data_IF_374202228187
#
_entry.id   IF_374202228187
#
_cell.length_a   1.000
_cell.length_b   1.000
_cell.length_c   1.000
_cell.angle_alpha   90.00
_cell.angle_beta   90.00
_cell.angle_gamma   90.00
#
_symmetry.space_group_name_H-M   'P 1'
#
loop_
_entity.id
_entity.type
_entity.pdbx_description
1 polymer ?
#
# COMPACT_ATOMS: atom_id res chain seq x y z
N UNK A 1 -4.57 -39.71 27.08
CA UNK A 1 -3.40 -38.98 27.08
C UNK A 1 -3.26 -38.33 25.60
N UNK A 2 -4.43 -37.25 26.10
CA UNK A 2 -4.90 -36.14 24.83
C UNK A 2 -5.15 -34.97 25.26
N UNK A 3 -3.87 -34.03 25.00
CA UNK A 3 -4.49 -32.85 25.06
C UNK A 3 -3.15 -31.93 24.73
N UNK A 4 -3.23 -31.54 23.57
CA UNK A 4 -2.09 -31.29 22.71
C UNK A 4 -2.89 -30.79 20.90
N UNK A 5 -4.12 -30.22 21.30
CA UNK A 5 -5.16 -29.25 20.58
C UNK A 5 -5.64 -27.84 20.30
N UNK A 6 -5.78 -27.76 21.44
CA UNK A 6 -5.89 -26.76 21.90
C UNK A 6 -5.15 -25.08 21.49
N UNK A 7 -3.84 -25.04 20.98
CA UNK A 7 -2.72 -24.42 21.19
C UNK A 7 -2.46 -23.29 19.91
N UNK A 8 -3.14 -23.94 18.63
CA UNK A 8 -2.69 -23.81 17.45
C UNK A 8 -3.62 -22.73 16.74
N UNK A 9 -5.00 -23.08 17.48
CA UNK A 9 -5.95 -22.21 16.80
C UNK A 9 -5.40 -20.69 16.82
N UNK A 10 -5.55 -19.77 18.09
CA UNK A 10 -4.96 -18.77 18.60
C UNK A 10 -4.32 -17.78 17.47
N UNK A 11 -2.99 -18.74 17.15
CA UNK A 11 -2.13 -18.33 16.46
C UNK A 11 -2.99 -18.17 14.72
N UNK A 12 -3.31 -18.61 14.69
CA UNK A 12 -3.58 -18.73 12.96
C UNK A 12 -5.09 -17.70 12.79
N UNK A 13 -5.85 -17.19 13.57
CA UNK A 13 -6.77 -15.93 13.60
C UNK A 13 -6.22 -15.08 13.66
N UNK A 14 -4.92 -14.76 14.51
CA UNK A 14 -4.11 -13.55 14.67
C UNK A 14 -3.97 -13.66 13.13
N UNK A 15 -2.78 -14.46 12.17
CA UNK A 15 -2.68 -13.86 11.00
C UNK A 15 -3.60 -13.36 10.29
N UNK A 16 -4.84 -14.35 10.03
CA UNK A 16 -6.17 -14.01 9.48
C UNK A 16 -6.71 -12.55 10.02
N UNK A 17 -6.76 -12.67 10.74
CA UNK A 17 -7.12 -10.85 11.09
C UNK A 17 -5.88 -9.89 11.03
N UNK A 18 -4.75 -10.06 10.70
CA UNK A 18 -3.46 -9.01 10.15
C UNK A 18 -3.57 -9.06 9.05
N UNK A 19 -4.23 -10.07 8.10
CA UNK A 19 -4.47 -10.10 6.62
C UNK A 19 -5.80 -9.50 6.28
N UNK A 20 -6.94 -9.53 6.79
CA UNK A 20 -7.83 -8.79 6.61
C UNK A 20 -7.92 -7.20 6.89
N UNK A 21 -7.22 -7.08 7.75
CA UNK A 21 -6.57 -5.90 8.07
C UNK A 21 -5.68 -4.76 7.06
N UNK A 22 -4.72 -5.80 7.23
CA UNK A 22 -3.63 -4.74 6.31
C UNK A 22 -4.50 -4.64 4.49
N UNK A 23 -5.37 -5.98 4.32
CA UNK A 23 -5.83 -5.48 3.16
C UNK A 23 -6.95 -4.30 2.68
N UNK A 24 -8.06 -4.49 3.91
CA UNK A 24 -8.98 -3.08 4.53
C UNK A 24 -7.77 -1.47 4.41
N UNK A 25 -7.04 -1.82 5.27
CA UNK A 25 -6.44 -0.36 5.23
C UNK A 25 -6.05 -0.30 3.77
N UNK A 26 -5.04 -1.04 2.91
CA UNK A 26 -4.75 -1.08 1.50
C UNK A 26 -5.92 -0.86 0.96
N UNK A 27 -7.06 -1.06 0.73
CA UNK A 27 -8.70 -0.73 0.49
C UNK A 27 -8.68 0.79 0.41
N UNK A 28 -8.79 1.08 1.73
CA UNK A 28 -9.07 2.44 2.21
C UNK A 28 -7.65 3.46 1.93
N UNK A 29 -6.32 3.31 1.69
CA UNK A 29 -5.69 4.06 1.09
C UNK A 29 -6.21 4.21 -0.85
N UNK A 30 -7.05 3.36 -1.22
CA UNK A 30 -6.97 3.73 -2.75
C UNK A 30 -8.42 5.27 -2.99
N UNK A 31 -8.65 5.34 -1.57
CA UNK A 31 -9.63 6.49 -1.67
C UNK A 31 -9.27 8.00 -1.57
N UNK A 32 -8.19 8.34 -1.08
CA UNK A 32 -6.83 9.54 -0.82
C UNK A 32 -6.34 9.18 -2.77
N UNK A 33 -5.79 7.84 -3.05
CA UNK A 33 -5.51 7.95 -3.95
C UNK A 33 -6.50 7.97 -5.32
N UNK A 34 -7.38 7.84 -5.19
CA UNK A 34 -8.27 8.34 -6.56
C UNK A 34 -8.78 9.53 -6.43
N UNK A 35 -8.38 10.69 -5.95
CA UNK A 35 -8.01 12.04 -5.97
C UNK A 35 -6.89 12.54 -7.08
N UNK A 36 -5.67 11.50 -6.47
CA UNK A 36 -4.67 12.17 -6.79
C UNK A 36 -4.51 11.26 -8.24
N UNK A 37 -5.25 10.37 -8.51
CA UNK A 37 -5.24 9.98 -10.03
C UNK A 37 -6.15 11.01 -11.03
N UNK A 38 -6.77 11.25 -10.16
CA UNK A 38 -8.11 12.21 -11.00
C UNK A 38 -6.94 13.56 -11.79
N UNK A 39 -6.51 14.20 -10.72
CA UNK A 39 -5.68 14.78 -10.61
C UNK A 39 -4.34 14.95 -11.47
N UNK A 40 -3.79 13.89 -11.70
CA UNK A 40 -2.99 13.40 -12.62
C UNK A 40 -2.84 13.41 -13.75
N UNK A 41 -4.37 13.38 -14.66
CA UNK A 41 -4.25 13.89 -15.71
C UNK A 41 -4.33 15.01 -16.29
N UNK A 42 -4.26 16.10 -15.26
CA UNK A 42 -4.31 17.85 -15.75
C UNK A 42 -2.86 17.87 -16.11
N UNK A 43 -2.20 17.01 -16.39
CA UNK A 43 -0.52 17.06 -16.74
C UNK A 43 -0.65 17.13 -18.23
N UNK A 44 -1.80 16.96 -18.76
CA UNK A 44 -1.97 16.81 -20.39
C UNK A 44 -2.67 18.45 -20.68
N UNK A 45 -2.96 19.43 -19.58
CA UNK A 45 -3.57 20.45 -20.10
C UNK A 45 -2.66 21.22 -20.92
N UNK A 46 -1.47 20.70 -21.12
CA UNK A 46 -0.71 22.09 -22.06
C UNK A 46 -0.57 21.48 -22.86
N UNK A 47 -0.41 22.37 -24.08
CA UNK A 47 -0.55 22.63 -25.35
C UNK A 47 0.95 20.92 -26.32
N UNK A 48 0.49 20.48 -27.03
CA UNK A 48 0.89 19.40 -27.45
C UNK A 48 1.14 18.08 -26.10
N UNK A 49 0.90 18.32 -24.89
CA UNK A 49 1.32 17.28 -23.97
C UNK A 49 0.93 15.74 -24.46
N UNK A 50 0.20 15.52 -25.20
CA UNK A 50 -0.61 14.43 -25.84
C UNK A 50 1.10 13.25 -26.23
N UNK A 51 1.65 14.07 -27.38
CA UNK A 51 2.63 13.62 -27.86
C UNK A 51 4.32 13.48 -26.81
N UNK A 52 4.11 14.16 -25.87
CA UNK A 52 5.32 14.37 -25.09
C UNK A 52 5.17 12.64 -23.66
N UNK A 53 6.20 12.37 -23.66
CA UNK A 53 6.56 11.27 -22.77
C UNK A 53 5.97 11.55 -21.30
N UNK A 54 6.45 12.32 -21.15
CA UNK A 54 6.51 12.72 -19.51
C UNK A 54 4.77 12.68 -18.84
N UNK A 55 3.86 13.68 -19.64
CA UNK A 55 2.93 13.28 -18.93
C UNK A 55 2.10 11.59 -18.57
N UNK A 56 2.12 11.21 -19.97
CA UNK A 56 2.20 9.63 -19.57
C UNK A 56 2.91 8.69 -18.64
N UNK A 57 4.07 8.98 -18.44
CA UNK A 57 4.74 8.12 -17.76
C UNK A 57 3.90 8.80 -16.41
N UNK A 58 3.85 10.19 -15.91
CA UNK A 58 3.24 10.04 -14.39
C UNK A 58 1.98 9.67 -14.60
N UNK A 59 1.28 9.69 -15.68
CA UNK A 59 -0.28 9.07 -15.07
C UNK A 59 -0.17 7.96 -14.92
N UNK A 60 0.94 6.95 -15.74
CA UNK A 60 1.17 5.53 -15.70
C UNK A 60 1.54 4.69 -14.63
N UNK A 61 2.51 5.84 -13.63
CA UNK A 61 2.80 5.62 -12.45
C UNK A 61 2.01 5.60 -11.63
N UNK A 62 0.83 6.96 -11.67
CA UNK A 62 -0.04 7.18 -10.46
C UNK A 62 -1.06 6.09 -10.52
N UNK A 63 -1.31 5.91 -12.29
CA UNK A 63 -2.35 4.97 -11.80
C UNK A 63 -1.82 3.28 -11.77
N UNK A 64 -0.82 2.97 -11.88
CA UNK A 64 -0.24 1.70 -11.15
C UNK A 64 -0.52 1.39 -10.13
N UNK A 65 -0.71 2.10 -8.74
CA UNK A 65 -1.06 2.30 -8.10
C UNK A 65 -1.49 1.18 -7.26
N UNK A 66 -2.55 1.21 -7.77
CA UNK A 66 -3.92 0.07 -6.83
C UNK A 66 -3.51 -1.46 -7.47
N UNK A 67 -2.62 -1.53 -8.92
CA UNK A 67 -2.37 -3.07 -9.34
C UNK A 67 -1.27 -3.33 -7.92
N UNK A 68 -0.48 -2.86 -7.36
CA UNK A 68 0.23 -3.28 -6.31
C UNK A 68 -0.13 -3.57 -4.93
N UNK A 69 -1.34 -3.44 -4.37
CA UNK A 69 -1.99 -3.76 -3.03
C UNK A 69 -2.43 -5.04 -3.57
N UNK A 70 -3.67 -5.06 -4.60
CA UNK A 70 -4.12 -6.37 -4.90
C UNK A 70 -2.76 -6.97 -4.98
N UNK A 71 -1.97 -6.97 -5.94
CA UNK A 71 -0.99 -8.09 -5.96
C UNK A 71 -0.11 -8.55 -5.09
N UNK A 72 0.37 -7.65 -3.98
CA UNK A 72 0.59 -8.46 -2.48
C UNK A 72 -0.36 -8.77 -1.98
N UNK A 73 -1.78 -8.29 -2.16
CA UNK A 73 -3.23 -9.40 -1.07
C UNK A 73 -2.82 -10.93 -1.83
N UNK A 74 -2.78 -11.09 -3.34
CA UNK A 74 -2.60 -12.46 -4.07
C UNK A 74 -1.75 -13.16 -3.74
N UNK A 75 -0.09 -12.58 -3.45
CA UNK A 75 0.75 -13.34 -2.85
C UNK A 75 0.55 -13.34 -1.66
N UNK A 76 0.51 -12.77 -0.93
CA UNK A 76 0.18 -13.03 0.80
C UNK A 76 -0.06 -14.53 1.02
N UNK A 77 -1.91 -14.22 0.34
CA UNK A 77 -2.46 -15.44 0.41
C UNK A 77 -1.83 -16.90 -0.13
N UNK A 78 -1.09 -16.73 -1.49
CA UNK A 78 -0.54 -17.65 -2.35
C UNK A 78 0.69 -18.44 -1.25
N UNK A 79 1.38 -17.64 -0.28
CA UNK A 79 2.42 -17.45 0.54
C UNK A 79 1.90 -18.46 1.50
N UNK A 80 0.60 -17.89 2.40
CA UNK A 80 0.07 -18.42 3.34
C UNK A 80 -0.63 -20.00 3.06
N UNK A 81 -1.01 -20.01 1.93
CA UNK A 81 -1.19 -21.30 1.98
C UNK A 81 0.37 -22.34 1.22
N UNK A 82 1.08 -21.79 1.12
CA UNK A 82 2.74 -22.59 1.14
C UNK A 82 3.13 -22.86 2.65
N UNK A 83 2.16 -22.21 3.67
CA UNK A 83 2.83 -22.48 5.02
C UNK A 83 4.31 -21.22 5.03
N UNK A 84 4.49 -20.75 4.35
CA UNK A 84 5.68 -19.40 4.90
C UNK A 84 5.44 -18.53 5.71
N UNK A 85 5.17 -18.52 6.90
CA UNK A 85 4.19 -17.27 7.64
C UNK A 85 4.92 -15.99 7.97
N UNK A 86 6.47 -16.46 8.03
CA UNK A 86 7.23 -15.60 8.02
C UNK A 86 6.81 -14.39 7.01
N UNK A 87 7.19 -15.02 5.59
CA UNK A 87 7.10 -14.01 4.51
C UNK A 87 5.76 -13.92 3.89
N UNK A 88 4.43 -14.25 4.20
CA UNK A 88 3.03 -13.78 4.33
C UNK A 88 3.41 -12.41 4.74
N UNK A 89 3.86 -12.30 6.03
CA UNK A 89 3.59 -11.00 6.82
C UNK A 89 4.66 -9.65 6.00
N UNK A 90 5.65 -10.33 5.37
CA UNK A 90 6.52 -9.31 5.06
C UNK A 90 5.78 -8.59 3.47
N UNK A 91 5.10 -9.61 2.83
CA UNK A 91 4.42 -9.21 1.54
C UNK A 91 2.97 -8.42 2.08
N UNK A 92 2.58 -8.42 3.19
CA UNK A 92 1.54 -8.05 3.32
C UNK A 92 1.75 -6.78 3.85
N UNK A 93 2.81 -6.69 4.11
CA UNK A 93 3.46 -4.73 5.09
C UNK A 93 4.18 -3.83 3.87
N UNK A 94 4.50 -4.45 2.72
CA UNK A 94 4.82 -3.72 1.53
C UNK A 94 3.50 -2.91 1.02
N UNK A 95 2.39 -3.50 0.94
CA UNK A 95 1.31 -2.28 0.45
C UNK A 95 1.56 -0.68 1.05
N UNK A 96 1.78 -1.23 2.67
CA UNK A 96 1.78 0.23 3.35
C UNK A 96 2.79 1.02 3.67
N UNK A 97 3.88 0.58 2.63
CA UNK A 97 5.27 1.46 2.45
C UNK A 97 4.95 2.97 2.01
N UNK A 98 4.29 2.99 0.68
CA UNK A 98 3.59 4.01 0.27
C UNK A 98 2.94 5.33 0.84
N UNK A 99 1.84 4.80 1.67
CA UNK A 99 1.52 5.71 2.61
C UNK A 99 2.62 5.90 3.82
N UNK A 100 2.92 5.22 4.73
CA UNK A 100 4.03 5.32 5.54
C UNK A 100 4.87 6.34 4.94
N UNK A 101 5.77 6.40 3.79
CA UNK A 101 6.57 7.37 3.14
C UNK A 101 5.80 8.46 3.38
N UNK A 102 4.80 8.44 2.88
CA UNK A 102 4.40 9.77 2.37
C UNK A 102 3.99 10.13 3.89
N UNK A 103 3.06 9.85 4.68
CA UNK A 103 3.45 10.57 6.31
C UNK A 103 4.47 10.92 6.61
N UNK A 104 5.43 10.31 6.74
CA UNK A 104 6.73 10.65 7.16
C UNK A 104 6.93 11.71 6.10
N UNK A 105 7.18 11.71 4.92
CA UNK A 105 7.35 13.27 3.94
C UNK A 105 6.44 14.62 4.83
N UNK A 106 5.28 14.43 5.09
CA UNK A 106 4.44 15.26 5.30
C UNK A 106 4.83 15.29 6.94
N UNK A 107 5.32 13.98 7.82
CA UNK A 107 6.23 15.19 9.43
C UNK A 107 7.50 16.06 9.10
N UNK A 108 8.49 15.45 8.10
CA UNK A 108 9.50 15.95 7.97
C UNK A 108 9.67 17.67 7.20
N UNK A 109 8.31 17.51 6.02
CA UNK A 109 8.31 18.95 5.90
C UNK A 109 7.77 20.00 6.64
N UNK A 110 6.41 19.25 7.67
CA UNK A 110 5.97 20.05 8.65
C UNK A 110 7.06 20.87 9.48
N UNK A 111 8.26 19.97 9.81
CA UNK A 111 8.94 20.49 10.94
C UNK A 111 9.93 20.88 10.05
N UNK A 112 10.47 21.46 9.13
CA UNK A 112 11.55 21.54 8.48
C UNK A 112 10.36 23.15 7.88
N UNK A 113 9.59 23.76 8.38
CA UNK A 113 8.85 24.81 8.48
C UNK A 113 8.55 25.06 9.46
N UNK A 114 8.18 24.58 10.52
CA UNK A 114 8.34 25.04 11.60
C UNK A 114 9.93 25.82 12.16
N UNK A 115 11.31 25.09 12.20
CA UNK A 115 12.21 25.47 11.98
C UNK A 115 12.98 26.96 11.56
N UNK A 116 12.04 26.78 9.99
CA UNK A 116 12.09 28.13 9.16
C UNK A 116 11.63 29.57 9.66
N UNK A 117 10.69 29.29 10.16
CA UNK A 117 9.64 30.26 11.15
C UNK A 117 10.34 30.97 11.88
N UNK A 118 10.59 30.15 12.98
CA UNK A 118 11.21 30.49 14.28
C UNK A 118 12.97 30.94 14.02
#
# INVERSE_FOLDING_TARGET
MTIATAQTDGRRWGVIAWLLLTQALALLSLFPWLLIAALSVMAFDAPGSVNQPEPWIFVGIVWSYPVFPILCALIAWLLFVLRKPRASLIVTSLPLLPPLALIGLLIVGQLLFILRVY
#
